data_IF_411977510401
#
_entry.id   IF_411977510401
#
_cell.length_a   1.000
_cell.length_b   1.000
_cell.length_c   1.000
_cell.angle_alpha   90.00
_cell.angle_beta   90.00
_cell.angle_gamma   90.00
#
_symmetry.space_group_name_H-M   'P 1'
#
loop_
_entity.id
_entity.type
_entity.pdbx_description
1 polymer ?
#
# COMPACT_ATOMS: atom_id res chain seq x y z
N UNK A 1 70.73 5.81 28.05
CA UNK A 1 71.33 6.36 28.95
C UNK A 1 72.90 6.51 28.98
N UNK A 2 73.30 7.28 29.69
CA UNK A 2 74.84 7.63 29.59
C UNK A 2 75.73 6.83 30.61
N UNK A 3 76.68 5.92 30.76
CA UNK A 3 76.95 4.89 31.96
C UNK A 3 78.97 5.60 31.26
N UNK A 4 79.48 5.39 32.98
CA UNK A 4 81.01 5.72 33.10
C UNK A 4 81.19 3.97 33.15
N UNK A 5 81.63 3.66 32.72
CA UNK A 5 82.68 2.53 33.14
C UNK A 5 84.00 2.54 33.85
N UNK A 6 84.48 2.56 34.96
CA UNK A 6 85.72 2.89 35.76
C UNK A 6 86.78 1.46 36.51
N UNK A 7 87.96 1.51 35.47
CA UNK A 7 88.66 -0.05 35.75
C UNK A 7 89.64 1.09 36.97
N UNK A 8 89.81 0.40 37.88
CA UNK A 8 91.11 0.87 38.81
C UNK A 8 92.08 -0.69 38.71
N UNK A 9 93.14 -0.78 39.23
CA UNK A 9 93.91 -1.59 39.36
C UNK A 9 94.94 -1.52 40.12
N UNK A 10 95.59 -2.51 41.23
CA UNK A 10 96.06 -2.49 42.21
C UNK A 10 97.45 -3.08 41.70
N UNK A 11 98.60 -2.72 42.29
CA UNK A 11 99.94 -3.71 42.58
C UNK A 11 99.76 -4.46 43.60
N UNK A 12 100.80 -5.62 43.37
CA UNK A 12 101.13 -6.80 44.38
C UNK A 12 100.82 -6.18 45.88
N UNK A 13 101.28 -4.80 45.90
CA UNK A 13 101.55 -4.12 47.31
C UNK A 13 101.07 -3.16 47.79
N UNK A 14 99.04 -3.94 47.08
CA UNK A 14 98.19 -3.12 47.51
C UNK A 14 98.02 -1.52 47.09
N UNK A 15 98.23 -0.98 46.50
CA UNK A 15 98.35 0.49 46.16
C UNK A 15 97.57 0.78 44.42
N UNK A 16 96.37 1.43 44.57
CA UNK A 16 95.70 1.35 44.15
C UNK A 16 95.56 2.75 42.78
N UNK A 17 95.73 2.35 41.57
CA UNK A 17 95.73 3.49 40.24
C UNK A 17 94.95 4.32 40.45
N UNK A 18 94.70 5.61 41.15
CA UNK A 18 93.43 6.32 40.91
C UNK A 18 92.95 7.04 40.05
N UNK A 19 94.19 7.13 38.81
CA UNK A 19 93.64 7.45 37.55
C UNK A 19 93.32 6.80 36.81
N UNK A 20 92.50 5.30 37.14
CA UNK A 20 92.25 4.42 36.31
C UNK A 20 91.58 4.86 34.55
N UNK A 21 91.11 3.97 34.11
CA UNK A 21 90.60 3.32 32.82
C UNK A 21 89.19 3.95 32.83
N UNK A 22 88.76 4.92 32.24
CA UNK A 22 87.08 5.42 32.02
C UNK A 22 86.47 4.87 30.94
N UNK A 23 85.90 3.87 30.69
CA UNK A 23 84.96 3.66 29.35
C UNK A 23 83.27 4.17 28.98
N UNK A 24 82.89 5.10 28.33
CA UNK A 24 81.90 5.72 28.34
C UNK A 24 80.85 4.97 27.33
N UNK A 25 79.83 4.53 28.12
CA UNK A 25 79.09 3.25 27.23
C UNK A 25 77.78 4.56 27.12
N UNK A 26 76.77 4.34 26.21
CA UNK A 26 75.89 5.24 25.85
C UNK A 26 75.23 3.95 25.22
N UNK A 27 74.20 3.37 25.76
CA UNK A 27 72.82 2.63 25.68
C UNK A 27 71.48 3.43 25.06
N UNK A 28 71.32 3.45 24.10
CA UNK A 28 70.32 4.07 23.40
C UNK A 28 69.05 3.41 23.96
N UNK A 29 68.26 4.44 23.90
CA UNK A 29 66.64 3.91 24.12
C UNK A 29 66.14 2.68 23.72
N UNK A 30 65.49 1.84 23.80
CA UNK A 30 64.72 1.19 22.85
C UNK A 30 63.77 1.81 21.57
N UNK A 31 63.38 1.39 20.63
CA UNK A 31 62.90 2.19 19.32
C UNK A 31 61.50 2.42 19.71
N UNK A 32 61.15 1.73 20.83
CA UNK A 32 59.32 2.24 21.11
C UNK A 32 59.17 2.81 22.01
N UNK A 33 60.57 3.93 22.78
CA UNK A 33 60.77 4.65 23.91
C UNK A 33 61.38 6.03 23.06
N UNK A 34 61.74 6.01 21.71
CA UNK A 34 61.92 7.03 21.16
C UNK A 34 61.06 7.63 20.71
N UNK A 35 61.17 9.26 20.75
CA UNK A 35 60.61 10.34 20.14
C UNK A 35 59.51 10.06 18.95
N UNK A 36 60.20 9.85 18.20
CA UNK A 36 59.36 9.14 16.81
C UNK A 36 58.51 8.31 17.39
N UNK A 37 58.39 7.05 18.11
CA UNK A 37 57.42 6.00 18.59
C UNK A 37 56.43 6.79 19.44
N UNK A 38 56.28 7.76 20.26
CA UNK A 38 55.66 8.99 20.64
C UNK A 38 54.99 9.61 19.74
N UNK A 39 54.83 10.30 18.71
CA UNK A 39 54.32 10.95 17.52
C UNK A 39 53.08 9.63 17.34
N UNK A 40 54.11 8.62 17.00
CA UNK A 40 52.90 7.39 16.21
C UNK A 40 51.74 7.58 17.08
N UNK A 41 51.86 7.14 18.25
CA UNK A 41 51.02 6.69 19.17
C UNK A 41 50.06 7.53 19.64
N UNK A 42 50.35 9.04 19.75
CA UNK A 42 49.68 10.21 19.46
C UNK A 42 48.78 10.24 18.21
N UNK A 43 49.43 9.99 17.59
CA UNK A 43 48.38 9.86 16.16
C UNK A 43 47.57 8.79 15.82
N UNK A 44 47.83 7.76 16.31
CA UNK A 44 46.84 6.32 17.09
C UNK A 44 45.75 6.67 17.85
N UNK A 45 46.32 7.32 18.69
CA UNK A 45 44.57 7.90 19.97
C UNK A 45 44.12 8.84 19.26
N UNK A 46 44.49 9.69 18.16
CA UNK A 46 44.09 10.57 17.95
C UNK A 46 42.83 10.17 16.88
N UNK A 47 43.66 9.01 16.09
CA UNK A 47 42.93 8.54 14.97
C UNK A 47 41.17 7.87 15.15
N UNK A 48 41.79 6.76 16.74
CA UNK A 48 40.99 6.39 17.41
C UNK A 48 40.15 6.94 17.92
N UNK A 49 40.02 7.93 18.87
CA UNK A 49 39.37 9.07 19.15
C UNK A 49 38.49 9.83 18.29
N UNK A 50 38.91 10.01 16.93
CA UNK A 50 38.08 10.45 15.92
C UNK A 50 37.12 9.51 15.20
N UNK A 51 37.75 8.54 15.22
CA UNK A 51 36.85 7.04 14.51
C UNK A 51 35.75 6.94 15.32
N UNK A 52 35.98 6.65 17.08
CA UNK A 52 34.63 6.26 18.00
C UNK A 52 33.65 7.68 17.84
N UNK A 53 34.36 8.83 17.92
CA UNK A 53 33.28 10.23 17.60
C UNK A 53 32.41 10.15 16.70
N UNK A 54 32.92 9.92 15.53
CA UNK A 54 32.58 9.81 14.11
C UNK A 54 31.64 8.93 14.36
N UNK A 55 31.60 7.17 14.05
CA UNK A 55 30.38 6.35 14.47
C UNK A 55 29.83 6.60 15.69
N UNK A 56 29.59 7.25 16.80
CA UNK A 56 28.50 7.39 17.79
C UNK A 56 27.75 8.23 17.37
N UNK A 57 28.35 9.59 16.55
CA UNK A 57 27.53 10.46 15.97
C UNK A 57 26.88 9.74 14.75
N UNK A 58 27.49 9.08 13.81
CA UNK A 58 26.75 8.36 12.60
C UNK A 58 25.54 7.82 13.42
N UNK A 59 25.85 6.69 14.25
CA UNK A 59 24.64 5.63 15.28
C UNK A 59 23.47 6.61 15.72
N UNK A 60 23.99 7.60 15.91
CA UNK A 60 23.05 8.34 16.75
C UNK A 60 21.65 9.25 15.91
N UNK A 61 22.84 9.76 14.45
CA UNK A 61 21.99 10.55 13.72
C UNK A 61 21.10 8.95 12.86
N UNK A 62 21.51 7.96 12.72
CA UNK A 62 20.53 7.14 11.89
C UNK A 62 19.90 6.85 12.93
N UNK A 63 19.43 6.50 13.78
CA UNK A 63 18.58 6.43 15.53
C UNK A 63 17.45 7.53 15.80
N UNK A 64 17.97 8.93 15.01
CA UNK A 64 17.27 9.79 15.15
C UNK A 64 16.56 10.12 13.87
N UNK A 65 17.07 9.75 12.88
CA UNK A 65 16.49 9.73 11.75
C UNK A 65 14.87 8.37 11.45
N UNK A 66 15.40 7.47 12.00
CA UNK A 66 14.57 6.37 11.80
C UNK A 66 12.76 6.60 12.80
N UNK A 67 13.30 7.26 13.89
CA UNK A 67 12.18 7.59 14.70
C UNK A 67 11.43 9.16 13.91
N UNK A 68 12.22 9.92 13.37
CA UNK A 68 11.45 10.62 12.62
C UNK A 68 10.45 10.45 11.82
N UNK A 69 11.07 9.44 10.26
CA UNK A 69 10.31 8.38 10.10
C UNK A 69 9.04 7.60 10.31
N UNK A 70 9.37 7.41 11.32
CA UNK A 70 8.62 6.18 12.27
C UNK A 70 7.34 7.08 12.38
N UNK A 71 7.64 8.11 13.42
CA UNK A 71 6.62 9.83 14.00
C UNK A 71 5.64 10.07 12.46
N UNK A 72 6.42 10.58 11.31
CA UNK A 72 5.80 10.86 10.01
C UNK A 72 4.77 9.62 9.74
N UNK A 73 4.67 8.51 10.08
CA UNK A 73 4.39 7.12 9.50
C UNK A 73 2.82 7.70 10.50
N UNK A 74 3.36 7.63 11.61
CA UNK A 74 2.48 7.32 12.75
C UNK A 74 1.32 8.70 12.34
N UNK A 75 1.87 9.95 12.35
CA UNK A 75 1.30 10.79 12.00
C UNK A 75 0.31 11.10 10.79
N UNK A 76 0.48 10.50 9.92
CA UNK A 76 -0.14 10.29 8.42
C UNK A 76 -1.49 9.43 8.42
N UNK A 77 -0.80 7.87 9.65
CA UNK A 77 -1.93 7.09 9.72
C UNK A 77 -3.18 7.62 10.75
N UNK A 78 -2.65 8.56 11.44
CA UNK A 78 -3.27 9.19 13.01
C UNK A 78 -4.60 10.19 11.71
N UNK A 79 -3.77 10.69 11.07
CA UNK A 79 -4.83 11.99 9.95
C UNK A 79 -5.39 11.09 9.08
N UNK A 80 -5.09 10.00 8.63
CA UNK A 80 -5.54 9.16 7.84
C UNK A 80 -7.34 8.56 8.41
N UNK A 81 -6.57 7.76 9.82
CA UNK A 81 -7.90 7.20 10.23
C UNK A 81 -8.62 8.44 10.80
N UNK A 82 -8.51 9.35 11.33
CA UNK A 82 -9.51 10.79 11.55
C UNK A 82 -9.97 11.33 10.44
N UNK A 83 -9.39 11.28 9.27
CA UNK A 83 -10.46 11.61 8.14
C UNK A 83 -11.78 10.50 8.09
N UNK A 84 -11.25 9.43 8.08
CA UNK A 84 -11.99 8.31 7.68
C UNK A 84 -13.24 7.98 8.47
N UNK A 85 -12.95 8.40 9.90
CA UNK A 85 -14.15 8.47 11.33
C UNK A 85 -14.50 9.62 10.79
N UNK A 86 -14.34 11.23 10.41
CA UNK A 86 -15.30 12.17 10.20
C UNK A 86 -15.78 11.41 9.05
N UNK A 87 -15.63 11.05 7.86
CA UNK A 87 -16.53 11.35 6.49
C UNK A 87 -17.68 9.67 6.68
N UNK A 88 -17.10 8.78 7.96
CA UNK A 88 -17.85 7.64 8.05
C UNK A 88 -19.42 8.10 9.59
N UNK A 89 -18.99 9.37 10.16
CA UNK A 89 -20.10 9.96 10.78
C UNK A 89 -20.69 10.86 10.09
N UNK A 90 -20.49 11.92 9.16
CA UNK A 90 -20.97 12.74 7.54
C UNK A 90 -22.12 11.47 7.26
N UNK A 91 -21.60 10.44 7.08
CA UNK A 91 -22.38 9.28 6.17
C UNK A 91 -23.64 8.83 6.49
N UNK A 92 -23.19 8.67 7.74
CA UNK A 92 -24.40 8.35 8.99
C UNK A 92 -25.19 9.07 8.63
N UNK A 93 -24.77 10.14 9.26
CA UNK A 93 -26.07 11.73 9.38
C UNK A 93 -26.78 12.09 8.24
N UNK A 94 -26.09 11.40 6.62
CA UNK A 94 -26.56 11.63 6.02
C UNK A 94 -27.21 10.94 5.01
N UNK A 95 -27.11 9.29 5.53
CA UNK A 95 -28.21 8.13 5.33
C UNK A 95 -29.67 8.66 5.44
N UNK A 96 -29.90 8.69 6.59
CA UNK A 96 -31.00 9.25 7.48
C UNK A 96 -31.94 10.18 6.38
N UNK A 97 -31.60 11.33 6.46
CA UNK A 97 -32.62 12.29 5.83
C UNK A 97 -32.99 11.56 4.34
N UNK A 98 -31.43 11.03 3.90
CA UNK A 98 -32.07 10.74 2.27
C UNK A 98 -32.82 9.60 1.98
N UNK A 99 -33.16 8.00 3.10
CA UNK A 99 -33.83 7.62 3.63
C UNK A 99 -35.21 8.29 3.20
N UNK A 100 -35.12 9.53 4.18
CA UNK A 100 -36.30 9.67 4.69
C UNK A 100 -37.22 10.08 3.16
N UNK A 101 -36.20 11.15 2.26
CA UNK A 101 -36.54 11.80 0.96
C UNK A 101 -37.35 10.80 -0.09
N UNK A 102 -36.19 9.50 0.05
CA UNK A 102 -36.86 8.56 -0.70
C UNK A 102 -37.87 8.06 -0.57
N UNK A 103 -38.55 7.53 0.40
CA UNK A 103 -40.04 6.99 0.88
C UNK A 103 -41.32 8.13 0.29
N UNK A 104 -40.86 9.37 0.63
CA UNK A 104 -42.28 10.24 -0.05
C UNK A 104 -41.41 10.31 -1.36
N UNK A 105 -40.68 10.31 -2.15
CA UNK A 105 -40.80 10.39 -3.21
C UNK A 105 -41.19 9.16 -4.52
N UNK A 106 -40.83 8.19 -4.03
CA UNK A 106 -41.71 6.93 -4.63
C UNK A 106 -42.93 6.85 -4.27
N UNK A 107 -43.72 7.44 -3.62
CA UNK A 107 -44.99 7.26 -3.22
C UNK A 107 -45.68 8.66 -3.86
N UNK A 108 -45.40 9.63 -4.20
CA UNK A 108 -45.76 10.56 -5.28
C UNK A 108 -45.60 9.97 -6.69
N UNK A 109 -44.35 9.54 -7.20
CA UNK A 109 -43.92 8.51 -9.01
C UNK A 109 -45.17 7.53 -8.72
N UNK A 110 -45.50 7.03 -7.70
CA UNK A 110 -46.40 6.09 -8.22
C UNK A 110 -48.11 6.64 -8.06
N UNK A 111 -48.35 8.05 -7.82
CA UNK A 111 -49.92 8.58 -7.97
C UNK A 111 -49.81 8.29 -9.74
N UNK A 112 -51.09 8.40 -9.87
CA UNK A 112 -51.68 8.57 -11.35
C UNK A 112 -51.21 10.18 -11.90
N UNK A 113 -51.81 10.97 -10.57
CA UNK A 113 -52.26 12.08 -11.18
C UNK A 113 -51.15 12.93 -11.63
N UNK A 114 -49.85 12.90 -11.72
CA UNK A 114 -48.65 13.39 -12.20
C UNK A 114 -48.14 13.80 -13.15
N UNK A 115 -48.15 15.39 -13.52
CA UNK A 115 -48.02 15.71 -15.39
C UNK A 115 -46.26 15.02 -15.75
N UNK A 116 -46.21 14.98 -16.98
CA UNK A 116 -44.84 14.50 -17.46
C UNK A 116 -43.54 15.35 -16.89
N UNK A 117 -43.67 16.21 -17.05
CA UNK A 117 -42.68 17.17 -16.46
C UNK A 117 -42.61 16.82 -15.01
N UNK A 118 -43.36 17.38 -14.17
CA UNK A 118 -43.22 16.99 -12.60
C UNK A 118 -42.43 15.08 -12.40
N UNK A 119 -43.31 14.48 -13.11
CA UNK A 119 -42.28 13.40 -12.98
C UNK A 119 -41.09 13.09 -13.27
N UNK A 120 -40.97 13.53 -14.51
CA UNK A 120 -39.08 13.64 -15.23
C UNK A 120 -38.47 14.57 -13.99
N UNK A 121 -38.72 15.34 -13.08
CA UNK A 121 -38.14 16.03 -11.90
C UNK A 121 -37.96 15.25 -10.85
N UNK A 122 -38.82 14.09 -10.49
CA UNK A 122 -38.79 13.67 -9.23
C UNK A 122 -37.94 12.11 -9.56
N UNK A 123 -38.38 11.58 -10.95
CA UNK A 123 -36.86 10.89 -11.34
C UNK A 123 -35.77 11.38 -11.13
N UNK A 124 -35.72 12.16 -11.67
CA UNK A 124 -33.98 13.19 -11.16
C UNK A 124 -33.67 12.96 -10.03
N UNK A 125 -34.70 13.35 -8.93
CA UNK A 125 -34.70 13.79 -7.48
C UNK A 125 -34.34 12.06 -6.47
N UNK A 126 -34.97 11.28 -7.54
CA UNK A 126 -34.83 9.50 -6.96
C UNK A 126 -33.76 9.18 -6.92
N UNK A 127 -33.21 9.71 -8.37
CA UNK A 127 -32.33 8.98 -9.08
C UNK A 127 -30.74 9.44 -7.92
N UNK A 128 -30.93 10.99 -8.07
CA UNK A 128 -30.07 11.55 -6.94
C UNK A 128 -29.84 11.12 -5.72
N UNK A 129 -30.96 10.63 -4.59
CA UNK A 129 -31.11 10.57 -3.80
C UNK A 129 -30.97 9.12 -3.43
N UNK A 130 -30.90 8.03 -4.63
CA UNK A 130 -30.66 6.83 -4.68
C UNK A 130 -28.81 6.88 -4.66
N UNK A 131 -28.16 7.49 -5.59
CA UNK A 131 -26.84 7.73 -5.70
C UNK A 131 -26.24 8.21 -4.21
N UNK A 132 -26.60 8.90 -3.67
CA UNK A 132 -26.03 9.57 -2.15
C UNK A 132 -26.35 8.36 -1.61
N UNK A 133 -27.74 7.30 -1.22
CA UNK A 133 -27.59 6.45 -0.82
C UNK A 133 -26.53 5.22 -0.70
N UNK A 134 -26.01 5.47 -2.35
CA UNK A 134 -25.23 4.24 -2.29
C UNK A 134 -23.52 5.13 -2.10
N UNK A 135 -23.26 5.95 -2.33
CA UNK A 135 -22.19 6.68 -1.80
C UNK A 135 -22.02 6.36 -0.30
N UNK A 136 -22.91 6.87 0.66
CA UNK A 136 -22.98 6.76 2.06
C UNK A 136 -22.72 5.32 2.19
N UNK A 137 -23.20 3.99 1.40
CA UNK A 137 -23.07 2.61 2.23
C UNK A 137 -21.53 2.19 1.38
N UNK A 138 -21.47 2.81 0.14
CA UNK A 138 -19.95 2.94 -0.10
C UNK A 138 -18.91 2.83 0.92
N UNK A 139 -19.24 4.17 2.17
CA UNK A 139 -17.66 4.61 2.93
C UNK A 139 -18.32 3.80 3.93
N UNK A 140 -19.45 3.39 4.38
CA UNK A 140 -19.60 2.52 6.22
C UNK A 140 -19.19 1.15 5.46
N UNK A 141 -19.03 0.53 3.89
CA UNK A 141 -18.21 -0.91 3.93
C UNK A 141 -16.97 -0.65 3.92
N UNK A 142 -16.54 0.43 3.73
CA UNK A 142 -15.31 0.83 3.15
C UNK A 142 -14.58 0.90 4.63
N UNK A 143 -15.24 1.60 6.04
CA UNK A 143 -14.87 1.94 7.19
C UNK A 143 -14.50 0.51 7.88
N UNK A 144 -15.76 -0.29 7.84
CA UNK A 144 -15.53 -1.72 7.87
C UNK A 144 -15.08 -2.21 7.61
N UNK A 145 -14.27 -2.73 6.67
CA UNK A 145 -13.03 -3.14 6.10
C UNK A 145 -11.59 -2.88 6.71
N UNK A 146 -11.71 -1.67 7.08
CA UNK A 146 -10.02 -0.87 8.06
C UNK A 146 -10.73 -1.35 9.41
N UNK A 147 -11.90 -1.64 10.03
CA UNK A 147 -12.01 -2.05 11.31
C UNK A 147 -11.13 -3.02 11.88
N UNK A 148 -10.15 -2.65 12.99
CA UNK A 148 -9.71 -3.82 13.78
C UNK A 148 -10.28 -5.18 13.98
N UNK A 149 -10.36 -6.49 13.25
CA UNK A 149 -11.21 -7.49 13.58
C UNK A 149 -12.18 -7.77 12.70
N UNK A 150 -12.34 -7.06 11.64
CA UNK A 150 -13.27 -7.58 10.75
C UNK A 150 -13.46 -8.58 9.95
N UNK A 151 -13.67 -9.80 9.94
CA UNK A 151 -13.93 -10.88 8.82
C UNK A 151 -14.69 -11.35 8.38
N UNK A 152 -14.46 -12.16 7.12
CA UNK A 152 -15.35 -12.38 6.07
C UNK A 152 -15.34 -13.74 6.44
N UNK A 153 -17.31 -14.35 6.22
CA UNK A 153 -17.41 -15.40 6.44
C UNK A 153 -17.15 -16.59 4.95
N UNK A 154 -16.59 -16.89 5.20
CA UNK A 154 -16.32 -17.75 3.46
C UNK A 154 -17.42 -19.22 3.64
N UNK A 155 -17.54 -19.16 2.42
CA UNK A 155 -18.65 -20.52 2.21
C UNK A 155 -18.02 -21.14 0.81
N UNK A 156 -18.37 -22.47 0.34
CA UNK A 156 -17.82 -22.89 -1.07
C UNK A 156 -18.82 -22.14 -2.12
N UNK A 157 -18.41 -21.27 -2.95
CA UNK A 157 -19.42 -20.32 -3.81
C UNK A 157 -18.77 -20.99 -5.37
N UNK A 158 -20.19 -21.13 -6.14
CA UNK A 158 -19.92 -21.28 -7.79
C UNK A 158 -19.32 -19.59 -8.18
N UNK A 159 -17.57 -19.71 -8.78
CA UNK A 159 -17.55 -18.50 -9.42
C UNK A 159 -18.18 -17.95 -10.77
N UNK A 160 -18.06 -19.22 -11.27
CA UNK A 160 -18.65 -19.10 -12.52
C UNK A 160 -19.98 -18.46 -12.95
N UNK A 161 -20.74 -19.08 -11.97
CA UNK A 161 -22.77 -18.74 -12.08
C UNK A 161 -22.49 -17.30 -11.43
N UNK A 162 -21.74 -16.96 -10.27
CA UNK A 162 -21.41 -15.45 -9.80
C UNK A 162 -21.21 -14.23 -11.17
N UNK A 163 -20.11 -14.98 -11.50
CA UNK A 163 -19.67 -14.56 -13.09
C UNK A 163 -20.87 -13.85 -14.16
N UNK A 164 -21.74 -14.70 -14.21
CA UNK A 164 -22.50 -15.11 -15.64
C UNK A 164 -23.70 -14.29 -14.87
N UNK A 165 -24.45 -14.33 -13.77
CA UNK A 165 -25.39 -13.69 -13.28
C UNK A 165 -25.20 -11.95 -13.29
N UNK A 166 -24.03 -11.77 -12.35
CA UNK A 166 -23.14 -10.20 -12.61
C UNK A 166 -23.06 -9.84 -14.22
N UNK A 167 -22.45 -10.65 -15.34
CA UNK A 167 -22.91 -10.34 -16.70
C UNK A 167 -24.10 -10.04 -17.16
N UNK A 168 -24.62 -10.73 -16.69
CA UNK A 168 -26.80 -10.39 -17.19
C UNK A 168 -27.21 -9.16 -17.06
N UNK A 169 -26.86 -8.87 -15.75
CA UNK A 169 -27.61 -7.70 -15.08
C UNK A 169 -26.90 -6.63 -15.78
N UNK A 170 -25.13 -6.26 -15.98
CA UNK A 170 -24.73 -5.35 -16.78
C UNK A 170 -24.44 -4.99 -18.13
N UNK A 171 -25.11 -6.26 -18.82
CA UNK A 171 -25.63 -6.67 -20.25
C UNK A 171 -26.69 -5.30 -20.44
N UNK A 172 -27.42 -5.32 -20.33
CA UNK A 172 -28.17 -3.89 -20.77
C UNK A 172 -27.73 -2.55 -20.20
N UNK A 173 -27.09 -2.62 -19.00
CA UNK A 173 -26.21 -0.71 -19.17
C UNK A 173 -25.21 -1.22 -20.66
N UNK A 174 -24.22 -2.14 -20.85
CA UNK A 174 -23.36 -2.15 -21.85
C UNK A 174 -23.75 -1.60 -23.24
N UNK A 175 -25.28 -2.30 -23.69
CA UNK A 175 -26.07 -2.15 -24.74
C UNK A 175 -26.69 -0.21 -24.89
N UNK A 176 -27.03 0.03 -23.64
CA UNK A 176 -27.75 1.21 -23.89
C UNK A 176 -26.27 2.00 -23.87
N UNK A 177 -25.17 1.94 -23.62
CA UNK A 177 -23.84 2.40 -23.47
C UNK A 177 -22.90 2.33 -25.03
N UNK A 178 -24.11 1.19 -25.76
CA UNK A 178 -22.79 0.96 -27.35
C UNK A 178 -21.38 0.28 -26.79
N UNK A 179 -21.71 -0.53 -25.81
CA UNK A 179 -20.47 -1.18 -25.58
C UNK A 179 -20.18 -2.83 -25.91
N UNK A 180 -19.62 -3.21 -26.17
CA UNK A 180 -19.07 -4.95 -26.39
C UNK A 180 -19.16 -5.07 -25.40
N UNK A 181 -19.59 -6.18 -24.35
CA UNK A 181 -19.28 -6.67 -23.52
C UNK A 181 -19.20 -7.94 -22.90
N UNK A 182 -18.11 -8.70 -23.01
CA UNK A 182 -17.92 -10.68 -22.68
C UNK A 182 -17.43 -10.73 -21.99
N UNK A 183 -18.12 -12.02 -21.39
CA UNK A 183 -17.53 -12.89 -20.91
C UNK A 183 -17.00 -13.98 -20.77
N UNK A 184 -15.78 -14.34 -20.88
CA UNK A 184 -15.13 -15.35 -20.71
C UNK A 184 -14.83 -16.21 -19.55
N UNK A 185 -15.57 -17.78 -19.08
CA UNK A 185 -14.92 -18.50 -18.40
C UNK A 185 -14.96 -19.37 -18.75
N UNK A 186 -14.36 -20.82 -18.27
CA UNK A 186 -14.28 -22.37 -18.11
C UNK A 186 -15.89 -23.02 -18.47
N UNK A 187 -15.89 -23.95 -19.67
CA UNK A 187 -16.80 -24.82 -19.39
C UNK A 187 -17.52 -25.08 -18.36
N UNK A 188 -16.15 -25.93 -17.69
CA UNK A 188 -16.79 -26.55 -16.17
C UNK A 188 -17.05 -25.63 -15.08
N UNK A 189 -17.64 -25.55 -14.19
CA UNK A 189 -18.42 -24.74 -12.76
C UNK A 189 -17.10 -24.54 -12.36
N UNK A 190 -16.14 -23.66 -11.85
CA UNK A 190 -15.44 -23.38 -10.94
C UNK A 190 -15.95 -22.76 -9.67
N UNK A 191 -15.69 -23.56 -8.14
CA UNK A 191 -15.72 -23.29 -7.02
C UNK A 191 -14.40 -22.83 -6.03
N UNK A 192 -14.73 -21.36 -5.75
CA UNK A 192 -13.86 -21.39 -4.22
C UNK A 192 -14.40 -21.13 -3.43
N UNK A 193 -13.57 -20.91 -2.17
CA UNK A 193 -13.69 -20.36 -0.97
C UNK A 193 -14.10 -18.54 -0.74
N UNK A 194 -15.34 -17.69 -0.55
CA UNK A 194 -15.10 -16.58 -0.34
C UNK A 194 -16.63 -16.48 0.20
N UNK A 195 -16.48 -15.10 0.52
CA UNK A 195 -17.84 -14.12 0.74
C UNK A 195 -18.36 -13.71 -0.82
N UNK A 196 -19.56 -14.43 -0.49
CA UNK A 196 -20.04 -14.59 -1.87
C UNK A 196 -20.39 -12.65 -2.24
N UNK A 197 -21.17 -12.17 -1.14
CA UNK A 197 -21.59 -10.88 -0.94
C UNK A 197 -20.38 -10.01 -1.23
N UNK A 198 -19.05 -9.74 -0.71
CA UNK A 198 -17.94 -9.21 -0.84
C UNK A 198 -17.35 -9.25 -2.25
N UNK A 199 -17.59 -10.71 -2.76
CA UNK A 199 -16.84 -11.21 -3.86
C UNK A 199 -17.60 -10.43 -4.87
N UNK A 200 -18.98 -10.37 -4.91
CA UNK A 200 -19.92 -9.85 -5.99
C UNK A 200 -19.80 -8.13 -5.98
N UNK A 201 -19.37 -7.63 -4.67
CA UNK A 201 -19.45 -5.96 -4.38
C UNK A 201 -18.07 -6.24 -5.37
N UNK A 202 -17.10 -6.45 -5.56
CA UNK A 202 -15.79 -6.64 -5.93
C UNK A 202 -15.89 -6.62 -7.41
N UNK A 203 -16.61 -7.31 -8.11
CA UNK A 203 -16.76 -8.01 -9.14
C UNK A 203 -17.94 -6.56 -10.01
N UNK A 204 -18.88 -6.12 -9.21
CA UNK A 204 -19.71 -5.07 -9.65
C UNK A 204 -18.94 -3.82 -9.71
N UNK A 205 -17.98 -3.49 -8.84
CA UNK A 205 -17.42 -1.98 -8.30
C UNK A 205 -16.09 -1.67 -9.72
N UNK A 206 -15.77 -3.13 -10.32
CA UNK A 206 -15.14 -3.70 -11.56
C UNK A 206 -15.70 -3.26 -13.01
N UNK A 207 -16.60 -4.11 -12.72
CA UNK A 207 -17.57 -3.67 -14.18
C UNK A 207 -17.97 -2.24 -14.21
N UNK A 208 -18.03 -1.37 -12.84
CA UNK A 208 -18.98 0.14 -12.61
C UNK A 208 -17.77 0.60 -13.63
N UNK A 209 -16.93 0.87 -12.89
CA UNK A 209 -15.48 1.54 -13.70
C UNK A 209 -15.18 1.35 -15.15
N UNK A 210 -15.80 -0.14 -15.72
CA UNK A 210 -15.55 -0.46 -16.88
C UNK A 210 -16.41 0.04 -17.34
N UNK A 211 -17.77 -0.20 -17.46
CA UNK A 211 -18.76 0.47 -18.01
C UNK A 211 -18.67 1.98 -17.90
N UNK A 212 -18.41 2.49 -17.19
CA UNK A 212 -18.36 3.77 -17.03
C UNK A 212 -16.78 4.55 -18.02
N UNK A 213 -15.91 3.81 -18.33
CA UNK A 213 -14.40 4.71 -18.45
C UNK A 213 -14.35 3.88 -19.76
N UNK A 214 -15.20 2.77 -20.40
CA UNK A 214 -15.08 2.55 -21.79
C UNK A 214 -14.88 3.16 -22.89
N UNK A 215 -14.67 3.09 -24.09
CA UNK A 215 -14.99 3.53 -25.07
C UNK A 215 -15.65 2.76 -26.16
N UNK A 216 -15.23 1.94 -26.05
CA UNK A 216 -15.58 0.40 -26.93
C UNK A 216 -15.88 -0.80 -26.44
N UNK A 217 -15.44 -1.15 -25.44
CA UNK A 217 -15.25 -2.65 -25.14
C UNK A 217 -15.16 -2.66 -23.46
N UNK A 218 -15.74 -3.90 -22.86
CA UNK A 218 -15.08 -4.37 -21.59
C UNK A 218 -15.21 -6.15 -21.41
N UNK A 219 -14.28 -6.53 -21.17
CA UNK A 219 -13.73 -7.98 -21.29
C UNK A 219 -13.72 -8.51 -19.66
N UNK A 220 -14.50 -9.47 -19.33
CA UNK A 220 -14.12 -10.02 -18.27
C UNK A 220 -13.46 -11.70 -18.85
N UNK A 221 -12.59 -11.81 -18.21
CA UNK A 221 -12.27 -13.13 -18.11
C UNK A 221 -11.74 -13.80 -16.48
N UNK A 222 -12.03 -15.71 -16.50
CA UNK A 222 -12.03 -16.32 -15.29
C UNK A 222 -10.43 -16.89 -15.83
N UNK A 223 -8.98 -16.86 -15.05
CA UNK A 223 -8.30 -17.73 -15.03
C UNK A 223 -8.50 -18.82 -14.26
N UNK A 224 -8.43 -19.80 -14.16
CA UNK A 224 -8.17 -21.20 -13.18
C UNK A 224 -7.42 -21.70 -12.93
N UNK A 225 -6.88 -22.13 -11.79
CA UNK A 225 -5.68 -22.90 -11.70
C UNK A 225 -5.15 -23.84 -12.69
N UNK A 226 -3.78 -24.11 -13.46
CA UNK A 226 -3.71 -25.21 -14.31
C UNK A 226 -3.32 -26.43 -13.46
N UNK A 227 -2.88 -26.56 -12.49
CA UNK A 227 -2.39 -27.33 -11.79
C UNK A 227 -3.23 -27.50 -10.45
N UNK A 228 -3.02 -28.38 -9.71
CA UNK A 228 -3.99 -28.68 -8.09
C UNK A 228 -2.96 -27.88 -7.11
N UNK A 229 -1.90 -28.15 -7.07
CA UNK A 229 -0.74 -26.95 -6.33
C UNK A 229 -0.56 -25.43 -6.35
N UNK A 230 -1.00 -24.80 -7.80
CA UNK A 230 -1.53 -23.71 -7.66
C UNK A 230 -3.06 -23.40 -7.23
N UNK A 231 -2.97 -23.02 -5.99
CA UNK A 231 -4.13 -22.27 -5.08
C UNK A 231 -4.95 -21.61 -5.67
N UNK A 232 -4.43 -20.23 -6.82
CA UNK A 232 -4.86 -18.98 -6.70
C UNK A 232 -5.97 -19.40 -8.16
N UNK A 233 -6.35 -18.36 -8.18
CA UNK A 233 -7.55 -17.89 -9.51
C UNK A 233 -7.34 -16.52 -10.03
N UNK A 234 -7.67 -16.02 -11.20
CA UNK A 234 -7.63 -14.72 -11.69
C UNK A 234 -8.61 -14.38 -12.32
N UNK A 235 -9.56 -13.22 -12.08
CA UNK A 235 -10.28 -12.57 -13.04
C UNK A 235 -9.74 -11.14 -13.63
N UNK A 236 -9.73 -11.19 -14.77
CA UNK A 236 -9.49 -9.74 -15.51
C UNK A 236 -10.31 -8.84 -15.98
N UNK A 237 -10.79 -7.41 -15.54
CA UNK A 237 -11.42 -6.96 -16.40
C UNK A 237 -10.52 -6.04 -17.26
N UNK A 238 -10.85 -6.29 -18.80
CA UNK A 238 -10.42 -5.38 -19.45
C UNK A 238 -11.25 -4.36 -20.10
N UNK A 239 -10.55 -3.19 -19.93
CA UNK A 239 -11.50 -1.70 -21.11
C UNK A 239 -10.54 -1.11 -22.04
N UNK A 240 -10.90 -0.61 -22.96
CA UNK A 240 -10.01 0.48 -24.02
C UNK A 240 -10.76 1.81 -23.61
N UNK A 241 -10.99 2.25 -22.41
CA UNK A 241 -10.90 3.49 -21.79
C UNK A 241 -9.55 4.42 -21.71
N UNK A 242 -9.48 5.36 -21.35
CA UNK A 242 -8.09 6.73 -20.67
C UNK A 242 -7.36 5.72 -20.13
N UNK A 243 -6.11 5.27 -20.99
CA UNK A 243 -5.25 4.89 -20.33
C UNK A 243 -4.19 5.25 -18.75
N UNK A 244 -4.83 4.99 -18.02
CA UNK A 244 -4.44 5.16 -16.42
C UNK A 244 -2.59 5.06 -16.41
N UNK A 245 -1.96 6.46 -16.40
CA UNK A 245 -0.21 5.66 -16.62
C UNK A 245 0.08 5.07 -14.89
N UNK A 246 1.03 4.71 -15.56
CA UNK A 246 2.29 3.82 -14.24
C UNK A 246 2.29 4.61 -12.64
N UNK A 247 2.88 6.11 -12.90
CA UNK A 247 2.36 6.70 -11.46
C UNK A 247 1.51 6.77 -10.58
N UNK A 248 0.30 6.37 -11.56
CA UNK A 248 -1.33 6.27 -11.12
C UNK A 248 -1.55 4.90 -10.77
N UNK A 249 -1.25 4.11 -11.02
CA UNK A 249 -1.27 2.35 -10.64
C UNK A 249 -1.99 1.95 -9.12
N UNK A 250 -0.94 2.63 -8.30
CA UNK A 250 -1.23 2.07 -7.33
C UNK A 250 -1.99 3.22 -6.41
N UNK A 251 -2.13 4.58 -7.03
CA UNK A 251 -2.84 5.50 -6.55
C UNK A 251 -4.36 5.67 -6.53
N UNK A 252 -4.34 4.68 -7.41
CA UNK A 252 -6.36 4.90 -7.98
C UNK A 252 -7.01 3.90 -7.20
N UNK A 253 -5.95 2.90 -6.13
CA UNK A 253 -6.60 2.48 -5.27
C UNK A 253 -6.72 3.10 -3.88
N UNK A 254 -6.06 4.00 -3.67
CA UNK A 254 -6.05 4.77 -2.45
C UNK A 254 -7.67 5.34 -2.38
N UNK A 255 -8.16 5.80 -1.14
CA UNK A 255 -9.51 6.48 -1.15
C UNK A 255 -9.72 7.64 -1.48
N UNK A 256 -10.75 8.17 -2.14
CA UNK A 256 -11.13 9.23 -2.55
C UNK A 256 -10.37 9.71 -3.71
N UNK A 257 -8.81 9.25 -4.02
CA UNK A 257 -8.74 9.51 -5.65
C UNK A 257 -9.36 9.01 -6.76
N UNK A 258 -8.98 10.18 -7.60
CA UNK A 258 -9.56 10.05 -8.91
C UNK A 258 -8.65 10.35 -10.02
N UNK A 259 -8.52 9.73 -11.37
CA UNK A 259 -7.61 9.56 -12.68
C UNK A 259 -9.10 10.76 -13.11
N UNK A 260 -8.39 11.52 -14.13
CA UNK A 260 -8.79 12.67 -14.99
C UNK A 260 -10.00 13.26 -14.55
N UNK A 261 -10.16 14.40 -13.24
CA UNK A 261 -10.85 15.80 -13.04
C UNK A 261 -10.82 16.72 -13.40
N UNK A 262 -10.34 17.01 -14.54
CA UNK A 262 -9.74 18.18 -15.07
C UNK A 262 -9.74 18.22 -16.28
N UNK A 263 -10.40 16.95 -18.27
CA UNK A 263 -10.43 17.06 -19.21
C UNK A 263 -11.91 17.32 -19.88
N UNK A 264 -12.11 18.20 -20.48
CA UNK A 264 -13.71 18.31 -20.90
C UNK A 264 -14.84 18.69 -19.82
N UNK A 265 -14.74 19.38 -19.22
CA UNK A 265 -16.01 20.29 -18.24
C UNK A 265 -16.97 19.25 -17.99
N UNK A 266 -16.74 18.26 -17.89
CA UNK A 266 -17.84 16.85 -17.80
C UNK A 266 -17.29 16.19 -16.45
N UNK A 267 -17.90 17.09 -15.20
CA UNK A 267 -17.80 16.60 -14.22
C UNK A 267 -17.89 15.10 -13.94
N UNK A 268 -16.88 13.95 -14.00
CA UNK A 268 -16.92 12.45 -13.80
C UNK A 268 -17.45 12.11 -12.95
N UNK A 269 -18.53 11.43 -12.71
CA UNK A 269 -19.10 11.14 -11.65
C UNK A 269 -19.02 9.91 -11.06
N UNK A 270 -18.03 9.95 -9.75
CA UNK A 270 -17.58 8.76 -8.58
C UNK A 270 -17.18 9.12 -7.58
N UNK A 271 -17.09 8.50 -5.88
CA UNK A 271 -16.62 8.75 -4.94
C UNK A 271 -15.24 8.49 -4.77
N UNK A 272 -14.31 7.69 -5.71
CA UNK A 272 -12.53 7.29 -5.51
C UNK A 272 -12.94 6.50 -4.28
N UNK A 273 -14.29 5.54 -3.94
CA UNK A 273 -14.09 4.93 -2.99
C UNK A 273 -14.09 3.56 -3.27
N UNK A 274 -14.83 3.30 -4.81
CA UNK A 274 -14.91 1.68 -5.39
C UNK A 274 -13.59 0.78 -5.75
N UNK A 275 -12.96 1.36 -5.87
CA UNK A 275 -11.52 0.51 -6.11
C UNK A 275 -10.85 0.27 -4.67
N UNK A 276 -10.68 1.50 -3.67
CA UNK A 276 -10.23 1.39 -2.49
C UNK A 276 -10.61 0.26 -1.57
N UNK A 277 -12.40 -0.02 -1.56
CA UNK A 277 -13.00 -0.74 -1.13
C UNK A 277 -13.07 -2.61 -1.69
N UNK A 278 -11.82 -2.60 -2.69
CA UNK A 278 -12.34 -4.09 -3.81
C UNK A 278 -11.11 -4.34 -3.31
N UNK A 279 -9.78 -3.25 -3.11
CA UNK A 279 -8.79 -3.89 -2.71
C UNK A 279 -8.72 -4.48 -1.19
N UNK A 280 -8.95 -3.69 0.03
CA UNK A 280 -9.43 -3.82 1.14
C UNK A 280 -10.35 -5.21 0.52
N UNK A 281 -11.51 -5.69 0.26
CA UNK A 281 -12.25 -6.74 0.75
C UNK A 281 -11.43 -8.10 -0.41
N UNK A 282 -10.58 -7.68 -1.49
CA UNK A 282 -9.37 -8.44 -2.18
C UNK A 282 -8.35 -9.00 -1.03
N UNK A 283 -7.87 -8.08 -0.10
CA UNK A 283 -7.11 -8.43 0.82
C UNK A 283 -7.64 -9.22 2.24
N UNK A 284 -8.48 -9.08 2.43
CA UNK A 284 -9.63 -9.88 3.07
C UNK A 284 -9.79 -11.14 2.67
N UNK A 285 -9.77 -11.76 1.95
CA UNK A 285 -9.65 -12.59 0.78
C UNK A 285 -8.86 -13.28 1.19
N UNK A 286 -7.39 -12.75 1.44
CA UNK A 286 -6.07 -13.18 1.49
C UNK A 286 -5.82 -12.73 0.20
N UNK A 287 -5.97 -12.50 -0.83
CA UNK A 287 -5.76 -11.90 -1.90
C UNK A 287 -4.92 -10.83 -2.58
N UNK A 288 -5.44 -10.07 -3.75
CA UNK A 288 -4.88 -9.03 -4.47
C UNK A 288 -5.82 -8.83 -5.30
N UNK A 289 -6.07 -7.51 -5.72
CA UNK A 289 -6.03 -6.72 -6.77
C UNK A 289 -5.14 -5.43 -7.38
N UNK A 290 -4.96 -5.52 -8.62
CA UNK A 290 -4.00 -4.72 -8.68
C UNK A 290 -3.91 -4.21 -10.38
N UNK A 291 -3.47 -3.50 -10.82
CA UNK A 291 -3.09 -3.06 -12.35
C UNK A 291 -2.47 -3.11 -13.19
N UNK A 292 -2.84 -3.74 -14.54
CA UNK A 292 -1.96 -4.35 -14.95
C UNK A 292 -2.01 -2.97 -16.44
N UNK A 293 -0.49 -2.54 -17.05
CA UNK A 293 -1.62 -1.75 -18.13
C UNK A 293 -0.95 -2.46 -19.93
N UNK A 294 -2.12 -3.20 -20.46
CA UNK A 294 -1.78 -3.35 -22.03
C UNK A 294 -1.44 -2.23 -22.61
N UNK A 295 -1.14 -2.48 -23.68
CA UNK A 295 -0.65 -1.78 -24.93
C UNK A 295 -1.47 -0.51 -25.38
N UNK A 296 -2.76 -0.71 -25.12
CA UNK A 296 -4.09 0.42 -25.55
C UNK A 296 -5.13 -0.15 -24.12
N UNK A 297 -4.47 -1.12 -23.47
CA UNK A 297 -5.68 -1.12 -22.48
C UNK A 297 -5.95 -1.20 -20.84
N UNK A 298 -6.51 -0.61 -20.10
CA UNK A 298 -6.46 -0.75 -18.63
C UNK A 298 -6.93 -2.15 -18.34
N UNK A 299 -6.24 -3.12 -17.32
CA UNK A 299 -6.46 -4.06 -16.91
C UNK A 299 -6.43 -4.22 -15.58
N UNK A 300 -7.51 -4.81 -15.26
CA UNK A 300 -7.63 -4.77 -13.52
C UNK A 300 -7.46 -6.06 -13.16
N UNK A 301 -6.49 -6.73 -12.39
CA UNK A 301 -6.76 -8.14 -11.78
C UNK A 301 -6.50 -8.41 -10.89
N UNK A 302 -7.97 -9.32 -10.43
CA UNK A 302 -8.33 -9.95 -8.90
C UNK A 302 -7.56 -11.20 -8.71
N UNK A 303 -6.91 -11.53 -7.70
CA UNK A 303 -6.09 -12.68 -7.89
C UNK A 303 -6.11 -12.85 -6.38
N UNK A 304 -7.41 -14.32 -6.26
CA UNK A 304 -7.59 -14.54 -4.93
C UNK A 304 -7.31 -16.05 -4.59
N UNK A 305 -7.29 -16.69 -3.23
CA UNK A 305 -6.96 -18.66 -3.34
C UNK A 305 -8.29 -18.86 -3.72
N UNK A 306 -8.13 -20.45 -3.64
CA UNK A 306 -9.41 -21.43 -4.16
C UNK A 306 -10.31 -21.62 -2.81
N UNK A 307 -8.88 -22.09 -1.56
CA UNK A 307 -9.38 -22.43 -0.51
C UNK A 307 -8.23 -21.50 0.62
N UNK A 308 -9.22 -20.68 1.58
CA UNK A 308 -8.27 -19.95 2.33
C UNK A 308 -7.92 -20.84 3.63
N UNK A 309 -6.69 -20.08 4.24
CA UNK A 309 -6.47 -20.17 5.24
C UNK A 309 -7.70 -19.97 6.64
N UNK A 310 -8.24 -21.03 7.45
CA UNK A 310 -9.19 -20.66 8.20
C UNK A 310 -8.34 -20.31 9.59
N UNK A 311 -7.49 -19.43 9.71
CA UNK A 311 -6.49 -19.07 11.23
C UNK A 311 -7.54 -17.77 12.03
#
# INVERSE_FOLDING_TARGET
>A
GNYTFKVKVSNSDGVWNENGISLKVHILPPFYLSVWAYFVYALLIIGCSLYVIIYFKRRSNNKHRRQMEKFEQEKEREVYHAKIDFFTNVAHEIRTPLTLIKGPLENIILKKQVDAETREDLNVMKQNTERLLNLTNQLLDFRKTESQGFRLNFAKCNITEVLKETHVRFTSLAKQKGLEFTLQVPEKDFYAHVNQEAFTKIISNLLNNGMKYAESYVHVMLEIPETDDDNLFRIRTVNDGVIIPDEMKEEIFKPFVRFNEQEDGKVTTGTGIGLALSRSLAELHQGTLAMETGEESNIFCLTLPVVQDMT
#
